data_IF_511302195213
#
_entry.id   IF_511302195213
#
_cell.length_a   1.000
_cell.length_b   1.000
_cell.length_c   1.000
_cell.angle_alpha   90.00
_cell.angle_beta   90.00
_cell.angle_gamma   90.00
#
_symmetry.space_group_name_H-M   'P 1'
#
loop_
_entity.id
_entity.type
_entity.pdbx_description
1 polymer ?
#
# COMPACT_ATOMS: atom_id res chain seq x y z
N UNK A 1 -22.88 -4.40 31.67
CA UNK A 1 -22.13 -4.75 30.80
C UNK A 1 -22.63 -4.88 29.53
N UNK A 2 -23.56 -4.18 28.40
CA UNK A 2 -23.97 -4.63 27.39
C UNK A 2 -24.22 -3.73 26.31
N UNK A 3 -23.44 -2.88 26.11
CA UNK A 3 -23.68 -1.61 24.97
C UNK A 3 -22.51 -2.08 23.62
N UNK A 4 -21.88 -2.70 23.94
CA UNK A 4 -21.07 -3.11 22.42
C UNK A 4 -21.68 -4.63 21.88
N UNK A 5 -22.95 -5.41 22.27
CA UNK A 5 -23.41 -5.86 21.78
C UNK A 5 -24.21 -5.71 20.71
N UNK A 6 -24.81 -4.15 20.32
CA UNK A 6 -25.48 -3.55 19.45
C UNK A 6 -25.04 -2.72 18.61
N UNK A 7 -23.54 -2.94 18.33
CA UNK A 7 -23.09 -2.05 17.32
C UNK A 7 -22.90 -3.13 16.07
N UNK A 8 -23.77 -2.74 15.23
CA UNK A 8 -23.60 -4.04 13.43
C UNK A 8 -22.17 -4.22 13.49
N UNK A 9 -21.56 -5.32 13.32
CA UNK A 9 -20.39 -5.36 12.92
C UNK A 9 -19.69 -4.39 12.06
N UNK A 10 -20.63 -3.95 11.05
CA UNK A 10 -19.97 -3.11 10.47
C UNK A 10 -19.60 -1.87 10.45
N UNK A 11 -20.50 -1.07 11.84
CA UNK A 11 -19.83 -0.23 12.03
C UNK A 11 -18.98 -0.35 13.37
N UNK A 12 -18.30 -1.20 14.26
CA UNK A 12 -17.16 -1.82 14.22
C UNK A 12 -16.08 -1.42 13.63
N UNK A 13 -15.88 -2.16 12.53
CA UNK A 13 -15.17 -2.04 11.64
C UNK A 13 -15.06 -0.86 10.83
N UNK A 14 -16.15 -0.23 10.77
CA UNK A 14 -15.89 1.68 10.07
C UNK A 14 -14.68 1.94 11.01
N UNK A 15 -15.15 2.22 12.61
CA UNK A 15 -14.23 2.24 13.56
C UNK A 15 -13.36 2.66 13.42
N UNK A 16 -12.77 1.24 12.95
CA UNK A 16 -11.28 0.70 13.03
C UNK A 16 -10.54 1.24 11.97
N UNK A 17 -11.19 1.10 10.94
CA UNK A 17 -10.84 1.78 9.57
C UNK A 17 -10.38 3.42 9.85
N UNK A 18 -11.43 3.73 10.29
CA UNK A 18 -11.30 5.07 10.74
C UNK A 18 -10.43 5.51 11.36
N UNK A 19 -10.08 5.28 12.73
CA UNK A 19 -8.83 4.88 13.48
C UNK A 19 -7.82 4.80 12.61
N UNK A 20 -7.76 3.72 12.39
CA UNK A 20 -6.20 3.64 11.60
C UNK A 20 -6.03 4.68 10.81
N UNK A 21 -6.72 5.53 10.08
CA UNK A 21 -6.72 6.41 9.69
C UNK A 21 -6.97 7.98 10.08
N UNK A 22 -7.23 8.12 11.44
CA UNK A 22 -6.92 9.18 12.16
C UNK A 22 -5.18 8.79 12.41
N UNK A 23 -4.99 7.38 12.94
CA UNK A 23 -3.89 7.44 13.40
C UNK A 23 -2.77 7.28 12.43
N UNK A 24 -2.68 7.23 11.37
CA UNK A 24 -1.99 7.19 9.65
C UNK A 24 -2.05 8.98 9.58
N UNK A 25 -2.81 9.86 9.50
CA UNK A 25 -2.75 11.56 9.47
C UNK A 25 -2.25 11.84 10.65
N UNK A 26 -2.35 11.33 12.12
CA UNK A 26 -1.22 12.18 12.89
C UNK A 26 -0.03 11.85 12.95
N UNK A 27 0.73 10.35 12.55
CA UNK A 27 1.65 10.39 11.84
C UNK A 27 2.44 11.06 10.76
N UNK A 28 1.52 11.35 9.73
CA UNK A 28 1.47 12.21 8.90
C UNK A 28 2.17 13.28 9.31
N UNK A 29 1.32 14.12 10.02
CA UNK A 29 1.18 15.87 10.67
C UNK A 29 2.36 15.68 11.34
N UNK A 30 2.86 14.89 12.02
CA UNK A 30 3.92 14.59 13.44
C UNK A 30 5.55 14.74 13.01
N UNK A 31 5.17 13.78 11.93
CA UNK A 31 6.61 13.50 11.42
C UNK A 31 6.81 14.35 10.09
N UNK A 32 6.06 14.58 9.27
CA UNK A 32 5.73 15.65 8.08
C UNK A 32 6.41 14.56 6.54
N UNK A 33 6.18 13.46 6.98
CA UNK A 33 5.70 12.38 5.49
C UNK A 33 5.41 12.86 4.63
N UNK A 34 6.26 12.55 3.10
CA UNK A 34 5.70 12.84 1.93
C UNK A 34 4.79 11.68 1.27
N UNK A 35 3.98 10.92 2.65
CA UNK A 35 3.08 10.23 2.11
C UNK A 35 1.25 10.38 2.75
N UNK A 36 0.35 10.14 1.89
CA UNK A 36 -0.69 10.73 2.76
C UNK A 36 -0.99 9.41 3.52
N UNK A 37 -1.43 9.77 4.86
CA UNK A 37 -2.15 9.46 6.05
C UNK A 37 -2.59 8.40 5.82
N UNK A 38 -3.76 8.43 5.02
CA UNK A 38 -4.39 6.67 4.07
C UNK A 38 -3.22 5.96 3.92
N UNK A 39 -2.50 6.03 3.06
CA UNK A 39 -1.39 4.81 3.09
C UNK A 39 -0.70 4.42 4.47
N UNK A 40 -0.80 5.37 5.60
CA UNK A 40 0.52 5.05 6.75
C UNK A 40 -1.05 4.14 7.10
N UNK A 41 -2.17 4.21 7.53
CA UNK A 41 -3.33 3.90 7.72
C UNK A 41 -3.06 2.72 7.86
N UNK A 42 -3.35 2.16 6.09
CA UNK A 42 -3.44 0.90 5.69
C UNK A 42 -1.98 0.02 6.39
N UNK A 43 -0.58 0.51 6.18
CA UNK A 43 0.41 0.02 6.64
C UNK A 43 0.74 0.02 8.36
N UNK A 44 -0.21 0.63 8.62
CA UNK A 44 -0.75 0.21 10.59
C UNK A 44 -1.56 -0.76 10.71
N UNK A 45 -2.73 -1.06 9.79
CA UNK A 45 -3.55 -2.26 9.53
C UNK A 45 -2.77 -3.31 9.48
N UNK A 46 -1.79 -3.32 8.14
CA UNK A 46 -1.00 -4.64 8.24
C UNK A 46 -0.23 -4.83 9.41
N UNK A 47 0.56 -3.95 10.03
CA UNK A 47 1.40 -4.25 11.11
C UNK A 47 0.65 -5.06 12.47
N UNK A 48 -0.25 -4.41 12.39
CA UNK A 48 -1.15 -4.84 13.68
C UNK A 48 -1.87 -6.67 12.94
N UNK A 49 -2.32 -6.84 11.92
CA UNK A 49 -2.44 -8.26 11.45
C UNK A 49 -1.26 -9.32 11.22
N UNK A 50 0.16 -8.81 11.01
CA UNK A 50 0.96 -9.61 11.36
C UNK A 50 1.43 -9.96 13.08
N UNK A 51 0.94 -9.29 13.82
CA UNK A 51 1.06 -9.40 15.25
C UNK A 51 -0.50 -10.53 15.45
N UNK A 52 -0.04 -11.44 16.09
CA UNK A 52 -0.89 -12.66 16.15
C UNK A 52 -2.00 -12.05 17.12
N UNK A 53 -1.40 -11.43 18.17
CA UNK A 53 -2.40 -10.16 19.58
C UNK A 53 -3.56 -9.57 18.91
N UNK A 54 -3.43 -8.91 18.10
CA UNK A 54 -3.64 -7.81 17.35
C UNK A 54 -4.35 -8.48 16.17
N UNK A 55 -4.65 -9.28 15.73
CA UNK A 55 -5.09 -10.33 14.36
C UNK A 55 -7.21 -10.44 14.36
N UNK A 56 -7.48 -10.19 15.93
CA UNK A 56 -8.95 -10.13 16.23
C UNK A 56 -9.31 -8.53 15.75
N UNK A 57 -8.74 -7.76 16.04
CA UNK A 57 -8.88 -6.34 15.40
C UNK A 57 -9.01 -5.99 13.73
N UNK A 58 -7.95 -6.65 13.46
CA UNK A 58 -8.47 -6.25 11.95
C UNK A 58 -8.99 -7.22 11.65
N UNK A 59 -9.62 -8.56 11.53
CA UNK A 59 -11.17 -9.00 11.40
C UNK A 59 -12.02 -8.22 11.63
N UNK A 60 -11.63 -7.62 12.95
CA UNK A 60 -13.44 -6.57 12.81
C UNK A 60 -13.59 -5.47 12.54
N UNK A 61 -12.57 -5.29 10.92
CA UNK A 61 -12.60 -4.44 10.19
C UNK A 61 -13.41 -5.28 8.94
N UNK A 62 -13.10 -6.49 8.57
CA UNK A 62 -13.29 -7.11 7.63
C UNK A 62 -15.20 -6.73 6.98
N UNK A 63 -15.99 -6.93 7.93
CA UNK A 63 -17.23 -6.58 7.87
C UNK A 63 -17.86 -5.21 6.78
N UNK A 64 -16.79 -4.22 7.03
CA UNK A 64 -16.51 -3.03 6.92
C UNK A 64 -16.55 -2.81 5.51
N UNK A 65 -15.01 -3.59 5.51
CA UNK A 65 -13.97 -3.24 4.26
C UNK A 65 -14.21 -3.93 3.34
N UNK A 66 -15.04 -5.08 3.45
CA UNK A 66 -15.67 -5.80 2.06
C UNK A 66 -16.63 -5.15 0.97
N UNK A 67 -17.36 -4.43 1.71
CA UNK A 67 -18.62 -3.64 1.07
C UNK A 67 -17.88 -2.06 0.86
N UNK A 68 -16.76 -1.26 1.25
CA UNK A 68 -16.19 -0.51 0.66
C UNK A 68 -15.41 -0.73 -0.43
N UNK A 69 -14.32 -1.91 -0.76
CA UNK A 69 -13.44 -2.23 -1.43
C UNK A 69 -14.70 -2.77 -2.73
N UNK A 70 -15.94 -3.54 -2.40
CA UNK A 70 -16.27 -3.55 -3.38
C UNK A 70 -17.21 -2.38 -4.75
N UNK A 71 -17.07 -1.35 -3.40
CA UNK A 71 -17.50 0.31 -3.98
C UNK A 71 -16.14 1.18 -3.73
N UNK A 72 -15.27 0.54 -4.07
CA UNK A 72 -13.92 1.40 -4.29
C UNK A 72 -13.98 2.84 -4.62
N UNK A 73 -14.71 2.63 -5.97
CA UNK A 73 -15.09 3.83 -6.97
C UNK A 73 -15.71 5.13 -6.19
N UNK A 74 -16.24 5.23 -5.50
CA UNK A 74 -16.91 5.97 -4.35
C UNK A 74 -15.74 6.59 -3.78
N UNK A 75 -14.59 6.20 -2.96
CA UNK A 75 -13.84 6.29 -2.36
C UNK A 75 -12.94 7.32 -3.53
N UNK A 76 -12.73 6.90 -4.26
CA UNK A 76 -11.99 7.63 -5.46
C UNK A 76 -12.53 8.91 -5.84
N UNK A 77 -14.25 8.93 -6.06
CA UNK A 77 -14.57 10.29 -6.18
C UNK A 77 -13.82 11.57 -5.39
N UNK A 78 -13.80 11.77 -3.90
CA UNK A 78 -13.46 13.46 -3.77
C UNK A 78 -11.64 13.61 -4.29
N UNK A 79 -10.74 12.32 -4.48
CA UNK A 79 -9.92 12.88 -4.85
C UNK A 79 -9.88 12.86 -6.01
N UNK A 80 -10.32 12.33 -7.44
CA UNK A 80 -10.88 12.87 -8.45
C UNK A 80 -11.14 14.28 -9.00
N UNK A 81 -12.51 14.50 -7.70
CA UNK A 81 -12.94 15.89 -7.95
C UNK A 81 -11.36 16.65 -7.65
N UNK A 82 -10.75 16.93 -6.74
CA UNK A 82 -9.88 17.63 -6.90
C UNK A 82 -8.88 17.85 -7.69
N UNK A 83 -8.63 17.10 -8.44
CA UNK A 83 -8.14 17.15 -10.05
C UNK A 83 -9.18 17.79 -10.86
N UNK A 84 -10.53 17.76 -11.33
CA UNK A 84 -11.29 18.29 -11.79
C UNK A 84 -11.16 19.32 -11.45
N UNK A 85 -11.07 20.07 -10.16
CA UNK A 85 -11.06 21.85 -9.89
C UNK A 85 -9.64 22.73 -10.33
N UNK A 86 -8.51 21.80 -10.65
CA UNK A 86 -7.29 22.07 -11.22
C UNK A 86 -7.10 21.56 -12.56
N UNK A 87 -8.25 21.40 -13.79
CA UNK A 87 -8.63 21.12 -15.04
C UNK A 87 -7.72 22.36 -15.49
N UNK A 88 -7.60 23.66 -15.23
CA UNK A 88 -6.69 24.51 -16.06
C UNK A 88 -5.11 24.18 -15.90
N UNK A 89 -4.80 23.85 -14.84
CA UNK A 89 -3.50 23.56 -14.84
C UNK A 89 -3.06 22.03 -15.24
N UNK A 90 -4.08 21.03 -15.72
CA UNK A 90 -3.64 20.20 -16.07
C UNK A 90 -3.80 20.30 -17.75
N UNK A 91 -4.91 21.12 -18.43
CA UNK A 91 -4.81 21.36 -19.53
C UNK A 91 -3.12 22.57 -20.22
N UNK A 92 -2.78 23.11 -19.28
CA UNK A 92 -1.23 24.00 -19.85
C UNK A 92 0.00 22.60 -19.68
N UNK A 93 -0.54 21.69 -18.90
CA UNK A 93 0.60 20.69 -19.05
C UNK A 93 0.59 19.28 -19.15
N UNK A 94 -0.50 19.58 -20.23
CA UNK A 94 -1.15 17.89 -20.92
C UNK A 94 -0.14 17.05 -21.55
N UNK A 95 1.04 17.72 -21.68
CA UNK A 95 2.10 16.50 -22.27
C UNK A 95 3.17 16.71 -21.29
N UNK A 96 3.29 17.16 -20.58
CA UNK A 96 4.59 16.78 -19.53
C UNK A 96 4.36 16.19 -18.81
N UNK A 97 3.07 16.11 -17.95
CA UNK A 97 2.16 15.08 -17.08
C UNK A 97 2.39 13.64 -17.13
N UNK A 98 2.11 13.98 -18.28
CA UNK A 98 1.66 12.02 -18.72
C UNK A 98 2.99 11.28 -19.28
N UNK A 99 4.24 12.26 -19.66
CA UNK A 99 5.58 11.60 -19.67
C UNK A 99 6.26 11.52 -18.95
N UNK A 100 6.42 12.87 -17.46
CA UNK A 100 6.69 12.72 -16.23
C UNK A 100 6.36 11.10 -15.39
N UNK A 101 4.86 11.12 -15.61
CA UNK A 101 4.11 10.19 -14.77
C UNK A 101 4.49 8.70 -15.24
N UNK A 102 3.69 8.74 -16.20
CA UNK A 102 4.29 7.60 -17.57
C UNK A 102 5.28 6.78 -17.56
N UNK A 103 6.71 8.00 -17.66
CA UNK A 103 7.73 7.90 -18.50
C UNK A 103 8.49 7.07 -17.24
N UNK A 104 8.25 7.88 -15.58
CA UNK A 104 9.10 7.75 -14.55
C UNK A 104 8.40 6.01 -13.92
N UNK A 105 7.31 5.90 -14.36
CA UNK A 105 6.69 4.17 -13.97
C UNK A 105 7.12 3.37 -14.68
N UNK A 106 6.87 3.57 -16.29
CA UNK A 106 7.61 2.72 -16.95
C UNK A 106 9.29 2.11 -16.80
N UNK A 107 10.07 2.99 -16.65
CA UNK A 107 11.56 3.44 -16.58
C UNK A 107 11.37 2.73 -15.10
N UNK A 108 10.93 2.89 -13.57
CA UNK A 108 10.92 2.49 -12.54
C UNK A 108 11.24 0.49 -12.53
N UNK A 109 9.36 0.45 -13.69
CA UNK A 109 9.47 -0.67 -13.51
C UNK A 109 10.57 -1.74 -14.48
N UNK A 110 11.11 -1.12 -15.59
CA UNK A 110 12.10 -1.82 -16.18
C UNK A 110 13.38 -2.02 -15.40
N UNK A 111 13.59 -0.91 -14.74
CA UNK A 111 15.18 -0.78 -13.85
C UNK A 111 14.83 -1.62 -12.38
N UNK A 112 13.52 -1.58 -12.07
CA UNK A 112 13.30 -2.85 -10.60
C UNK A 112 13.80 -4.11 -11.46
N UNK A 113 12.82 -4.56 -12.35
CA UNK A 113 12.77 -6.10 -13.08
C UNK A 113 13.76 -6.74 -13.58
N UNK A 114 14.79 -4.87 -14.11
CA UNK A 114 16.17 -5.79 -14.54
C UNK A 114 17.32 -5.89 -13.52
N UNK A 115 17.27 -5.07 -12.84
CA UNK A 115 17.92 -5.36 -11.25
C UNK A 115 18.05 -6.49 -10.03
N UNK A 116 16.29 -7.14 -10.34
CA UNK A 116 16.25 -8.31 -9.39
C UNK A 116 16.69 -9.58 -10.74
N UNK A 117 16.36 -8.85 -12.06
CA UNK A 117 16.99 -10.42 -12.80
C UNK A 117 18.34 -10.70 -13.18
N UNK A 118 19.16 -9.48 -12.80
CA UNK A 118 21.10 -9.07 -12.63
C UNK A 118 21.23 -9.80 -11.44
N UNK A 119 20.36 -9.97 -10.38
CA UNK A 119 20.63 -10.07 -9.16
C UNK A 119 20.55 -11.73 -9.08
N UNK A 120 19.03 -12.29 -9.24
CA UNK A 120 18.92 -13.54 -9.62
C UNK A 120 20.20 -14.46 -10.31
N UNK A 121 20.49 -13.77 -11.77
CA UNK A 121 20.94 -14.38 -12.51
C UNK A 121 22.61 -14.42 -11.75
N UNK A 122 22.84 -13.43 -10.60
CA UNK A 122 24.52 -13.44 -10.00
C UNK A 122 24.37 -14.90 -8.87
N UNK A 123 23.46 -14.90 -8.32
CA UNK A 123 23.06 -15.76 -7.33
C UNK A 123 23.08 -17.34 -7.95
N UNK A 124 22.52 -17.16 -9.29
CA UNK A 124 22.51 -18.72 -9.70
C UNK A 124 23.80 -19.00 -10.09
N UNK A 125 25.13 -18.26 -10.76
CA UNK A 125 26.72 -17.96 -11.12
C UNK A 125 26.60 -18.48 -9.34
N UNK A 126 26.71 -17.92 -8.60
CA UNK A 126 27.63 -18.43 -7.75
C UNK A 126 27.40 -19.70 -6.84
N UNK A 127 26.18 -20.25 -6.91
CA UNK A 127 25.23 -21.44 -6.73
C UNK A 127 26.26 -22.47 -7.30
N UNK A 128 26.35 -22.39 -8.69
CA UNK A 128 26.77 -22.86 -9.41
C UNK A 128 28.03 -23.26 -8.92
N UNK A 129 28.85 -22.77 -9.02
CA UNK A 129 30.17 -22.75 -8.02
C UNK A 129 30.84 -23.41 -7.27
N UNK A 130 29.80 -23.17 -6.15
CA UNK A 130 29.62 -24.32 -4.68
C UNK A 130 29.30 -26.12 -4.90
N UNK A 131 28.81 -26.01 -5.99
CA UNK A 131 28.09 -27.21 -6.54
C UNK A 131 30.01 -27.99 -6.95
N UNK A 132 30.57 -27.34 -8.12
CA UNK A 132 31.54 -27.61 -8.72
C UNK A 132 32.87 -27.64 -7.83
N UNK A 133 32.77 -26.99 -6.12
CA UNK A 133 33.85 -27.26 -5.39
C UNK A 133 33.94 -28.94 -4.55
N UNK A 134 32.54 -29.09 -4.83
CA UNK A 134 32.35 -30.87 -3.79
C UNK A 134 32.43 -32.13 -4.23
N UNK A 135 32.55 -31.70 -5.79
CA UNK A 135 32.77 -32.92 -6.52
C UNK A 135 34.66 -33.35 -7.63
N UNK A 136 35.26 -32.95 -6.13
CA UNK A 136 36.75 -33.29 -6.08
C UNK A 136 37.36 -34.79 -5.33
N UNK A 137 36.99 -35.38 -5.52
CA UNK A 137 37.14 -36.66 -4.59
C UNK A 137 38.80 -37.17 -5.77
N UNK A 138 40.16 -36.84 -4.48
CA UNK A 138 41.05 -37.79 -4.83
C UNK A 138 41.08 -39.26 -4.83
#
# INVERSE_FOLDING_TARGET
MSRAALLPPVLLGLVILLLAQMAGLAVEAVLGLPVPGVVIGLVLLVLLGILRSTRPVVRAAEPAATPLLAHLQLLFVPPGVGIVLEMQALAQNALPIPLAVGGSFVLTLLLSGALLQALLRRQDRRRGTAHGVAEEPA
#
